data_IF_434222978535
#
_entry.id   IF_434222978535
#
_cell.length_a   1.000
_cell.length_b   1.000
_cell.length_c   1.000
_cell.angle_alpha   90.00
_cell.angle_beta   90.00
_cell.angle_gamma   90.00
#
_symmetry.space_group_name_H-M   'P 1'
#
loop_
_entity.id
_entity.type
_entity.pdbx_description
1 polymer ?
#
# COMPACT_ATOMS: atom_id res chain seq x y z
N UNK A 1 -10.16 13.17 2.02
CA UNK A 1 -10.55 11.85 0.52
C UNK A 1 -10.76 10.61 0.84
N UNK A 2 -11.22 9.80 0.68
CA UNK A 2 -11.11 8.35 1.08
C UNK A 2 -11.58 7.66 0.09
N UNK A 3 -11.06 6.30 0.12
CA UNK A 3 -10.54 5.18 -0.63
C UNK A 3 -11.19 3.70 0.20
N UNK A 4 -12.27 3.32 -0.56
CA UNK A 4 -12.80 1.82 -0.10
C UNK A 4 -12.82 0.67 -0.73
N UNK A 5 -12.07 -0.33 -0.61
CA UNK A 5 -12.03 -1.58 -1.25
C UNK A 5 -12.45 -2.76 -0.57
N UNK A 6 -12.37 -3.86 -0.82
CA UNK A 6 -12.61 -5.30 -0.47
C UNK A 6 -11.24 -5.95 -0.24
N UNK A 7 -11.22 -6.62 1.06
CA UNK A 7 -9.48 -7.27 1.04
C UNK A 7 -9.87 -8.46 0.56
N UNK A 8 -8.61 -9.01 0.15
CA UNK A 8 -8.31 -10.14 -0.80
C UNK A 8 -7.23 -10.23 -0.52
N UNK A 9 -6.88 -12.05 -0.92
CA UNK A 9 -5.80 -12.35 -0.40
C UNK A 9 -4.50 -12.12 -1.71
N UNK A 10 -3.83 -11.48 -1.64
CA UNK A 10 -3.10 -10.69 -3.28
C UNK A 10 -1.77 -11.12 -2.65
N UNK A 11 -1.31 -11.55 -4.14
CA UNK A 11 0.53 -11.85 -4.55
C UNK A 11 0.76 -10.79 -5.12
N UNK A 12 0.98 -9.56 -4.23
CA UNK A 12 1.07 -7.99 -4.34
C UNK A 12 3.08 -8.22 -4.37
N UNK A 13 3.18 -6.65 -5.67
CA UNK A 13 4.82 -6.88 -5.03
C UNK A 13 5.17 -5.85 -3.59
N UNK A 14 4.30 -5.60 -2.94
CA UNK A 14 4.33 -5.18 -1.74
C UNK A 14 5.11 -6.61 -0.63
N UNK A 15 4.50 -7.40 -1.09
CA UNK A 15 5.37 -8.38 0.14
C UNK A 15 6.66 -8.44 -0.43
N UNK A 16 6.81 -8.53 -1.62
CA UNK A 16 8.48 -8.09 -1.54
C UNK A 16 9.28 -7.49 -1.50
N UNK A 17 8.62 -6.28 -1.15
CA UNK A 17 9.14 -5.21 -0.57
C UNK A 17 9.42 -4.75 0.64
N UNK A 18 8.29 -5.44 1.30
CA UNK A 18 8.73 -5.51 2.95
C UNK A 18 9.46 -6.65 3.35
N UNK A 19 10.47 -7.15 2.28
CA UNK A 19 11.50 -8.14 2.64
C UNK A 19 12.79 -7.60 2.28
N UNK A 20 12.72 -6.26 1.70
CA UNK A 20 14.10 -5.96 1.27
C UNK A 20 14.24 -4.79 2.16
N UNK A 21 15.98 -5.03 2.95
CA UNK A 21 16.64 -4.26 3.58
C UNK A 21 16.36 -2.66 3.30
N UNK A 22 16.47 -2.74 2.06
CA UNK A 22 16.66 -1.40 1.42
C UNK A 22 15.45 -0.14 1.77
N UNK A 23 14.46 -1.44 1.20
CA UNK A 23 12.73 -0.55 0.98
C UNK A 23 12.51 -0.60 2.73
N UNK A 24 12.70 -1.32 3.48
CA UNK A 24 12.32 -1.52 5.04
C UNK A 24 13.05 -0.30 5.77
N UNK A 25 14.14 0.35 5.39
CA UNK A 25 15.07 1.08 6.01
C UNK A 25 14.29 2.77 5.54
N UNK A 26 13.76 2.35 4.19
CA UNK A 26 13.11 4.22 3.53
C UNK A 26 11.69 3.99 4.43
N UNK A 27 11.06 2.99 4.38
CA UNK A 27 9.94 2.99 4.98
C UNK A 27 9.95 3.18 6.67
N UNK A 28 10.59 2.77 7.30
CA UNK A 28 10.76 3.26 8.62
C UNK A 28 11.39 4.81 8.82
N UNK A 29 12.07 5.31 7.74
CA UNK A 29 13.07 6.76 7.94
C UNK A 29 12.27 8.10 7.26
N UNK A 30 11.13 7.61 5.92
CA UNK A 30 9.91 8.45 5.36
C UNK A 30 8.84 8.45 5.92
N UNK A 31 8.18 7.30 6.49
CA UNK A 31 7.01 7.47 6.42
C UNK A 31 6.64 7.06 8.32
N UNK A 32 7.85 6.35 8.97
CA UNK A 32 7.84 5.97 10.17
C UNK A 32 6.97 4.96 10.32
N UNK A 33 7.38 3.65 9.58
CA UNK A 33 6.39 2.76 9.90
C UNK A 33 7.79 1.38 9.58
N UNK A 34 7.63 0.62 10.15
CA UNK A 34 8.60 -0.82 10.28
C UNK A 34 7.37 -1.84 9.81
N UNK A 35 7.46 -2.27 8.83
CA UNK A 35 6.70 -2.49 8.07
C UNK A 35 6.18 -4.28 9.14
N UNK A 36 4.87 -4.62 8.93
CA UNK A 36 4.35 -6.26 9.59
C UNK A 36 4.65 -6.76 8.10
N UNK A 37 5.06 -8.10 8.50
CA UNK A 37 5.91 -8.88 6.76
C UNK A 37 4.33 -9.09 5.86
N UNK A 38 4.54 -9.17 4.91
CA UNK A 38 3.12 -9.17 4.23
C UNK A 38 2.21 -7.50 4.09
N UNK A 39 1.52 -7.14 2.95
CA UNK A 39 0.93 -6.50 2.43
C UNK A 39 -0.55 -7.15 2.79
N UNK A 40 -1.46 -5.94 3.13
CA UNK A 40 -2.56 -5.60 2.76
C UNK A 40 -3.48 -5.76 1.63
N UNK A 41 -4.01 -6.53 0.90
CA UNK A 41 -4.82 -5.82 -0.25
C UNK A 41 -5.70 -5.89 -0.28
N UNK A 42 -6.36 -4.24 -1.43
CA UNK A 42 -7.83 -4.46 -1.69
C UNK A 42 -7.91 -4.01 -2.77
N UNK A 43 -9.46 -4.26 -3.56
CA UNK A 43 -9.68 -4.52 -4.53
C UNK A 43 -10.66 -3.40 -4.49
N UNK A 44 -10.42 -2.50 -5.46
CA UNK A 44 -11.53 -1.42 -5.32
C UNK A 44 -11.89 -0.96 -7.09
N UNK A 45 -13.44 -1.49 -6.84
CA UNK A 45 -14.79 -1.45 -7.57
C UNK A 45 -15.14 -0.01 -8.05
N UNK A 46 -15.48 0.27 -7.05
CA UNK A 46 -16.65 1.94 -6.67
C UNK A 46 -15.94 2.85 -7.66
N UNK A 47 -16.46 3.52 -8.20
CA UNK A 47 -16.50 4.73 -9.11
C UNK A 47 -15.21 6.03 -8.57
N UNK A 48 -16.29 6.55 -7.06
CA UNK A 48 -15.90 7.17 -6.38
C UNK A 48 -13.98 6.82 -5.94
N UNK A 49 -14.33 5.66 -5.21
CA UNK A 49 -12.87 5.00 -4.74
C UNK A 49 -11.95 5.23 -5.90
N UNK A 50 -12.14 4.75 -7.30
CA UNK A 50 -11.02 4.91 -8.20
C UNK A 50 -10.81 6.06 -8.56
N UNK A 51 -11.58 7.30 -8.73
CA UNK A 51 -11.23 8.39 -8.86
C UNK A 51 -10.20 9.19 -7.82
N UNK A 52 -10.72 9.02 -6.55
CA UNK A 52 -9.70 9.19 -5.39
C UNK A 52 -7.88 8.57 -5.86
N UNK A 53 -8.02 7.11 -6.34
CA UNK A 53 -6.56 5.82 -6.83
C UNK A 53 -6.47 7.02 -7.44
N UNK A 54 -6.97 7.17 -9.11
CA UNK A 54 -6.26 7.30 -9.90
C UNK A 54 -5.74 9.28 -9.70
N UNK A 55 -6.26 9.93 -8.73
CA UNK A 55 -5.90 11.89 -8.81
C UNK A 55 -4.70 11.47 -7.57
N UNK A 56 -4.56 10.09 -6.64
CA UNK A 56 -3.58 10.18 -5.79
C UNK A 56 -2.42 9.62 -6.60
N UNK A 57 -2.14 8.82 -7.65
CA UNK A 57 -1.45 8.42 -8.41
C UNK A 57 -1.02 8.98 -9.26
N UNK A 58 -1.50 10.06 -9.38
CA UNK A 58 -0.95 11.63 -10.14
C UNK A 58 -0.06 12.53 -9.43
N UNK A 59 -0.07 12.19 -8.25
CA UNK A 59 1.04 13.05 -6.93
C UNK A 59 1.85 12.32 -6.81
N UNK A 60 3.31 12.93 -6.62
CA UNK A 60 4.77 12.23 -6.18
C UNK A 60 4.47 11.48 -5.36
N UNK A 61 3.83 11.44 -4.08
CA UNK A 61 3.72 10.66 -3.42
C UNK A 61 5.42 10.70 -2.04
N UNK A 62 5.50 9.43 -1.73
CA UNK A 62 7.07 9.55 -1.11
C UNK A 62 7.78 8.60 -1.70
N UNK A 63 8.60 8.77 -2.36
CA UNK A 63 9.47 7.69 -3.21
C UNK A 63 10.20 6.64 -2.21
N UNK A 64 10.75 5.52 -2.67
CA UNK A 64 10.97 4.80 -2.23
C UNK A 64 11.96 3.96 -3.52
N UNK A 65 13.12 4.48 -3.48
CA UNK A 65 14.17 4.33 -4.32
C UNK A 65 15.19 3.11 -4.41
N UNK A 66 15.09 1.94 -5.24
CA UNK A 66 15.88 1.23 -5.39
C UNK A 66 17.19 1.96 -5.83
N UNK A 67 18.14 1.26 -5.03
CA UNK A 67 19.57 2.12 -4.40
C UNK A 67 20.56 0.64 -6.06
N UNK A 68 19.81 -0.52 -6.32
CA UNK A 68 20.78 -1.58 -7.60
C UNK A 68 20.09 -1.02 -8.55
N UNK A 69 19.08 -0.46 -9.06
CA UNK A 69 18.88 -0.27 -10.61
C UNK A 69 18.33 -1.63 -11.10
N UNK A 70 18.45 -2.84 -10.64
CA UNK A 70 18.05 -4.26 -11.33
C UNK A 70 17.08 -4.18 -12.46
N UNK A 71 16.89 -5.26 -13.67
CA UNK A 71 15.90 -5.36 -14.43
C UNK A 71 14.90 -5.73 -13.91
N UNK A 72 14.60 -6.60 -12.57
CA UNK A 72 13.65 -7.42 -11.44
C UNK A 72 13.16 -6.25 -10.90
N UNK A 73 13.97 -4.80 -10.25
CA UNK A 73 13.75 -4.44 -9.43
C UNK A 73 13.24 -2.97 -9.83
N UNK A 74 12.46 -2.76 -9.01
CA UNK A 74 11.76 -1.78 -9.02
C UNK A 74 11.45 -0.61 -8.18
N UNK A 75 11.45 1.15 -8.15
CA UNK A 75 10.89 2.12 -7.22
C UNK A 75 9.56 1.47 -6.93
N UNK A 76 8.99 2.30 -5.88
CA UNK A 76 7.88 2.36 -5.42
C UNK A 76 7.56 4.14 -5.19
N UNK A 77 6.27 4.20 -5.04
CA UNK A 77 5.90 5.33 -4.76
C UNK A 77 4.41 4.91 -3.20
N UNK A 78 4.85 5.80 -2.15
CA UNK A 78 3.89 5.39 -1.14
C UNK A 78 2.90 6.78 -0.92
N UNK A 79 2.02 6.22 0.02
CA UNK A 79 0.86 7.11 0.51
C UNK A 79 0.39 6.90 1.28
N UNK A 80 0.60 8.06 2.50
CA UNK A 80 -0.36 7.47 3.85
C UNK A 80 -1.75 7.93 4.02
N UNK A 81 -1.88 6.75 4.87
CA UNK A 81 -3.24 6.61 4.89
C UNK A 81 -3.63 6.39 6.03
N UNK A 82 -5.01 6.71 6.84
CA UNK A 82 -5.27 5.77 7.95
C UNK A 82 -6.43 5.02 7.60
N UNK A 83 -6.22 3.53 8.72
CA UNK A 83 -7.29 2.56 8.11
C UNK A 83 -8.39 2.38 8.90
N UNK A 84 -9.79 2.58 8.60
CA UNK A 84 -11.03 3.10 9.68
C UNK A 84 -10.48 3.38 10.65
N UNK A 85 -10.04 4.59 10.34
CA UNK A 85 -9.81 5.66 11.36
C UNK A 85 -8.90 5.14 12.36
N UNK A 86 -8.24 4.02 12.42
CA UNK A 86 -7.60 3.60 13.71
C UNK A 86 -6.31 3.63 13.36
N UNK A 87 -5.55 3.06 12.27
CA UNK A 87 -4.41 1.89 11.45
C UNK A 87 -3.89 3.14 11.09
N UNK A 88 -2.30 3.52 11.39
CA UNK A 88 -1.50 4.36 10.54
C UNK A 88 -0.76 3.20 9.36
N UNK A 89 -0.97 3.75 8.36
CA UNK A 89 -0.47 3.00 7.04
C UNK A 89 0.06 3.97 6.28
N UNK A 90 0.12 3.04 5.04
CA UNK A 90 0.34 3.63 4.03
C UNK A 90 0.05 2.38 2.39
N UNK A 91 0.05 3.43 1.78
CA UNK A 91 -0.32 2.36 0.26
C UNK A 91 0.90 2.52 -0.22
N UNK A 92 1.53 1.22 -0.94
CA UNK A 92 2.46 1.03 -2.20
C UNK A 92 2.46 1.13 -2.82
N UNK A 93 2.59 1.92 -3.90
CA UNK A 93 2.42 1.38 -5.52
C UNK A 93 3.71 1.20 -6.17
N UNK A 94 4.01 0.43 -6.47
CA UNK A 94 5.00 -0.67 -8.01
C UNK A 94 5.13 0.11 -8.68
N UNK A 95 5.69 0.98 -8.87
CA UNK A 95 6.55 1.36 -10.45
C UNK A 95 7.13 0.02 -11.78
N UNK A 96 6.64 -0.43 -11.42
CA UNK A 96 6.17 -1.64 -12.38
C UNK A 96 5.02 -1.63 -13.72
N UNK A 97 5.43 -1.54 -14.75
CA UNK A 97 4.50 -2.16 -15.74
C UNK A 97 3.45 -2.99 -15.58
N UNK A 98 2.23 -2.79 -16.14
CA UNK A 98 1.15 -3.34 -16.29
C UNK A 98 0.64 -3.72 -14.52
N UNK A 99 0.90 -2.74 -13.61
CA UNK A 99 0.39 -3.27 -12.74
C UNK A 99 -1.06 -2.79 -12.58
N UNK A 100 -1.66 -3.97 -11.34
CA UNK A 100 -3.27 -3.70 -11.71
C UNK A 100 -3.72 -2.54 -10.98
N UNK A 101 -4.97 -1.64 -11.96
CA UNK A 101 -5.09 -0.19 -11.87
C UNK A 101 -6.49 -0.41 -10.45
N UNK A 102 -6.92 -1.94 -10.20
CA UNK A 102 -7.85 -1.68 -9.32
C UNK A 102 -7.47 -2.33 -7.76
N UNK A 103 -5.92 -2.58 -8.21
CA UNK A 103 -5.31 -3.32 -6.49
C UNK A 103 -5.14 -2.09 -6.47
N UNK A 104 -4.82 -2.20 -4.41
CA UNK A 104 -3.85 -1.30 -3.72
C UNK A 104 -3.25 -2.05 -3.03
N UNK A 105 -2.19 -1.79 -2.50
CA UNK A 105 -1.03 -2.98 -1.21
C UNK A 105 -0.76 -1.84 -0.70
N UNK A 106 -0.94 -2.24 0.79
CA UNK A 106 -1.16 -1.34 1.94
C UNK A 106 -0.03 -1.45 3.24
N UNK A 107 0.79 -1.54 3.69
CA UNK A 107 1.87 -1.66 5.03
C UNK A 107 1.79 -0.75 6.13
N UNK A 108 1.78 -1.77 7.17
CA UNK A 108 1.35 -1.26 8.53
C UNK A 108 2.29 -1.85 9.25
N UNK A 109 2.54 -0.83 10.70
CA UNK A 109 3.85 -1.50 11.61
C UNK A 109 3.24 -2.49 12.32
N UNK A 110 1.65 -2.85 12.22
CA UNK A 110 0.62 -4.32 12.87
C UNK A 110 0.12 -5.18 12.40
N UNK A 111 -0.40 -6.48 12.50
CA UNK A 111 -0.78 -7.23 11.42
C UNK A 111 -2.75 -6.62 11.49
N UNK A 112 -2.47 -6.09 11.11
CA UNK A 112 -4.24 -5.09 10.40
C UNK A 112 -5.16 -5.99 10.73
N UNK A 113 -4.96 -7.36 9.83
CA UNK A 113 -6.59 -8.58 10.29
C UNK A 113 -6.64 -9.00 11.35
N UNK A 114 -5.33 -9.14 12.32
CA UNK A 114 -5.76 -9.49 13.84
C UNK A 114 -6.16 -8.53 14.37
N UNK A 115 -5.60 -7.11 14.45
CA UNK A 115 -6.25 -5.56 14.79
C UNK A 115 -7.55 -5.52 14.81
N UNK A 116 -8.04 -5.77 13.46
CA UNK A 116 -9.58 -5.30 13.30
C UNK A 116 -10.49 -6.36 12.99
N UNK A 117 -9.65 -7.67 12.96
CA UNK A 117 -10.64 -8.57 13.15
C UNK A 117 -11.52 -8.66 11.95
N UNK A 118 -10.81 -8.82 10.93
CA UNK A 118 -10.97 -8.64 9.35
C UNK A 118 -10.29 -10.50 8.33
N UNK A 119 -11.50 -10.63 7.69
CA UNK A 119 -10.92 -11.25 6.84
C UNK A 119 -10.95 -11.03 5.15
N UNK A 120 -10.86 -11.84 4.15
CA UNK A 120 -11.49 -11.61 2.87
C UNK A 120 -12.78 -11.27 2.05
N UNK A 121 -12.82 -10.69 1.61
CA UNK A 121 -13.99 -10.09 1.26
C UNK A 121 -14.28 -9.25 2.46
N UNK A 122 -13.97 -8.55 3.44
CA UNK A 122 -14.20 -7.28 4.55
C UNK A 122 -14.36 -6.27 3.66
N UNK A 123 -14.96 -5.08 3.81
CA UNK A 123 -14.63 -3.64 3.26
C UNK A 123 -14.13 -3.05 4.14
N UNK A 124 -12.64 -2.64 3.83
CA UNK A 124 -11.84 -1.24 4.70
C UNK A 124 -12.21 -0.05 3.83
N UNK A 125 -11.79 1.06 5.10
CA UNK A 125 -11.81 2.44 4.43
C UNK A 125 -10.45 3.17 4.63
N UNK A 126 -9.66 4.18 3.80
CA UNK A 126 -8.63 4.39 3.80
C UNK A 126 -9.06 5.77 3.88
N UNK A 127 -8.45 6.90 5.02
CA UNK A 127 -8.50 8.00 4.74
C UNK A 127 -6.96 8.60 4.24
N UNK A 128 -6.63 9.50 3.38
CA UNK A 128 -5.68 9.96 2.60
C UNK A 128 -5.44 11.07 3.83
N UNK A 129 -3.60 11.04 3.97
CA UNK A 129 -3.36 11.73 4.66
C UNK A 129 -2.62 12.90 3.45
#
# INVERSE_FOLDING_TARGET
MSIRGRLTSGVGQGKYFTRLDWARRQFIGKLGIDPFPGTINLIVDDSESRSVWVRLMGTPGVRIDNPNGGPNDCDARCFQVVIEGQVDAAIVLPEVAGYPLNQIEIIASICVRDALGIDDGDWLSLEIR
#
